data_IF_744322891263
#
_entry.id   IF_744322891263
#
_cell.length_a   1.000
_cell.length_b   1.000
_cell.length_c   1.000
_cell.angle_alpha   90.00
_cell.angle_beta   90.00
_cell.angle_gamma   90.00
#
_symmetry.space_group_name_H-M   'P 1'
#
loop_
_entity.id
_entity.type
_entity.pdbx_description
1 polymer ?
#
# COMPACT_ATOMS: atom_id res chain seq x y z
N UNK A 1 -39.96 31.29 9.83
CA UNK A 1 -39.21 32.35 9.90
C UNK A 1 -37.61 32.25 9.49
N UNK A 2 -36.35 32.32 8.97
CA UNK A 2 -35.24 32.22 8.89
C UNK A 2 -34.55 31.25 10.18
N UNK A 3 -33.50 30.55 9.27
CA UNK A 3 -32.36 31.32 8.59
C UNK A 3 -31.11 29.87 8.17
N UNK A 4 -31.77 29.44 6.58
CA UNK A 4 -30.51 29.36 5.95
C UNK A 4 -29.34 28.26 6.52
N UNK A 5 -29.60 27.17 5.65
CA UNK A 5 -28.43 25.85 5.61
C UNK A 5 -26.93 26.51 5.75
N UNK A 6 -26.11 26.09 6.65
CA UNK A 6 -24.74 26.09 7.02
C UNK A 6 -24.21 25.09 6.31
N UNK A 7 -23.48 24.36 5.26
CA UNK A 7 -22.46 23.52 5.20
C UNK A 7 -22.61 22.18 6.05
N UNK A 8 -23.33 21.10 5.42
CA UNK A 8 -23.61 19.54 5.52
C UNK A 8 -23.07 19.33 3.64
N UNK A 9 -22.02 19.42 3.29
CA UNK A 9 -22.08 18.44 2.09
C UNK A 9 -20.31 18.22 1.76
N UNK A 10 -19.16 17.12 2.00
CA UNK A 10 -18.52 16.59 0.90
C UNK A 10 -17.40 17.12 0.77
N UNK A 11 -16.43 16.92 1.66
CA UNK A 11 -14.77 17.36 1.22
C UNK A 11 -14.93 15.36 0.49
N UNK A 12 -14.62 15.70 -0.79
CA UNK A 12 -14.60 14.45 -1.38
C UNK A 12 -13.11 13.92 -1.17
N UNK A 13 -12.21 13.05 -0.76
CA UNK A 13 -10.99 12.45 -0.90
C UNK A 13 -11.46 10.92 -0.96
N UNK A 14 -11.43 10.34 -2.34
CA UNK A 14 -11.46 8.90 -2.61
C UNK A 14 -10.10 8.85 -2.57
N UNK A 15 -9.69 7.76 -1.90
CA UNK A 15 -8.43 6.72 -2.27
C UNK A 15 -9.04 5.76 -2.78
N UNK A 16 -9.17 5.50 -4.22
CA UNK A 16 -9.29 4.16 -4.67
C UNK A 16 -7.78 3.06 -5.08
N UNK A 17 -8.27 2.26 -3.89
CA UNK A 17 -7.70 0.91 -4.38
C UNK A 17 -8.65 0.18 -5.14
N UNK A 18 -7.72 0.75 -6.43
CA UNK A 18 -8.20 -0.62 -7.64
C UNK A 18 -7.73 -1.76 -7.51
N UNK A 19 -8.55 -2.79 -7.00
CA UNK A 19 -7.95 -4.54 -6.72
C UNK A 19 -8.39 -5.20 -7.92
N UNK A 20 -7.83 -5.10 -8.85
CA UNK A 20 -8.02 -5.98 -10.09
C UNK A 20 -7.06 -7.12 -9.46
N UNK A 21 -8.10 -7.91 -8.87
CA UNK A 21 -8.11 -9.72 -8.49
C UNK A 21 -7.95 -10.67 -9.77
N UNK A 22 -6.85 -10.78 -10.46
CA UNK A 22 -6.67 -11.84 -10.81
C UNK A 22 -6.05 -12.86 -10.45
N UNK A 23 -6.92 -13.79 -9.85
CA UNK A 23 -6.21 -15.34 -9.42
C UNK A 23 -5.33 -16.27 -10.04
N UNK A 24 -4.06 -15.87 -9.80
CA UNK A 24 -2.94 -16.85 -10.32
C UNK A 24 -1.14 -16.31 -9.71
N UNK A 25 -1.44 -16.98 -8.52
CA UNK A 25 -0.16 -16.91 -7.68
C UNK A 25 -0.35 -15.31 -7.10
N UNK A 26 -1.44 -15.13 -5.95
CA UNK A 26 -1.64 -14.06 -6.22
C UNK A 26 -0.75 -12.60 -5.97
N UNK A 27 -0.87 -11.61 -6.48
CA UNK A 27 -0.60 -10.93 -5.55
C UNK A 27 -0.77 -10.40 -3.77
N UNK A 28 -0.01 -10.28 -2.91
CA UNK A 28 -0.14 -10.01 -1.45
C UNK A 28 -0.03 -8.48 -1.14
N UNK A 29 -1.37 -8.06 -0.32
CA UNK A 29 -1.07 -7.21 -0.07
C UNK A 29 -0.59 -7.07 1.37
N UNK A 30 0.60 -6.79 1.85
CA UNK A 30 1.01 -6.04 2.80
C UNK A 30 1.04 -5.02 4.15
N UNK A 31 1.06 -5.03 5.06
CA UNK A 31 1.50 -3.84 5.67
C UNK A 31 2.75 -3.64 6.04
N UNK A 32 3.05 -2.48 5.85
CA UNK A 32 4.54 -1.59 6.00
C UNK A 32 4.52 -1.48 7.84
N UNK A 33 5.58 -2.18 8.50
CA UNK A 33 5.60 -1.77 10.35
C UNK A 33 6.02 -0.66 10.66
N UNK A 34 6.39 0.11 9.62
CA UNK A 34 6.78 1.66 9.52
C UNK A 34 5.83 2.66 9.29
N UNK A 35 5.62 2.83 8.16
CA UNK A 35 5.07 3.61 7.73
C UNK A 35 3.01 3.34 7.63
N UNK A 36 2.91 2.01 8.34
CA UNK A 36 1.45 1.72 8.26
C UNK A 36 0.93 1.49 6.34
N UNK A 37 1.24 1.79 5.58
CA UNK A 37 1.06 1.73 4.48
C UNK A 37 1.40 0.16 3.75
N UNK A 38 0.14 -0.18 3.17
CA UNK A 38 -0.01 -1.23 2.50
C UNK A 38 0.92 -0.94 1.05
N UNK A 39 1.08 -2.12 1.00
CA UNK A 39 1.80 -2.55 -0.60
C UNK A 39 1.94 -3.84 -0.94
N UNK A 40 1.94 -3.94 -2.19
CA UNK A 40 1.81 -5.50 -3.05
C UNK A 40 3.07 -5.71 -2.62
N UNK A 41 2.97 -7.06 -2.50
CA UNK A 41 3.87 -8.08 -2.95
C UNK A 41 3.91 -8.92 -3.92
N UNK A 42 4.22 -8.65 -5.24
CA UNK A 42 4.01 -9.43 -6.72
C UNK A 42 4.70 -11.01 -6.20
N UNK A 43 3.70 -11.38 -7.40
CA UNK A 43 4.14 -12.83 -7.51
C UNK A 43 5.74 -12.82 -7.98
N UNK A 44 5.83 -12.01 -8.37
CA UNK A 44 8.02 -12.51 -9.16
C UNK A 44 8.12 -11.92 -7.76
N UNK A 45 8.56 -11.15 -7.58
CA UNK A 45 9.02 -10.97 -5.83
C UNK A 45 8.96 -12.07 -4.80
N UNK A 46 7.85 -12.46 -4.93
CA UNK A 46 7.57 -13.77 -3.95
C UNK A 46 8.75 -15.01 -4.60
N UNK A 47 8.70 -15.17 -5.77
CA UNK A 47 9.72 -16.36 -6.85
C UNK A 47 10.74 -15.53 -6.35
N UNK A 48 11.30 -14.41 -6.09
CA UNK A 48 12.43 -14.44 -6.16
C UNK A 48 13.36 -13.75 -4.88
N UNK A 49 12.68 -13.94 -3.79
CA UNK A 49 12.59 -14.33 -2.17
C UNK A 49 13.04 -15.33 -1.92
N UNK A 50 11.31 -16.23 -2.16
CA UNK A 50 11.97 -17.80 -2.26
C UNK A 50 12.94 -18.38 -2.67
N UNK A 51 13.31 -18.09 -4.21
CA UNK A 51 14.55 -18.88 -4.56
C UNK A 51 15.61 -18.67 -3.81
N UNK A 52 16.00 -17.08 -3.13
CA UNK A 52 17.23 -17.18 -2.77
C UNK A 52 17.13 -17.41 -1.25
N UNK A 53 15.99 -18.21 -0.85
CA UNK A 53 16.05 -18.59 0.44
C UNK A 53 15.40 -17.45 1.69
N UNK A 54 15.05 -15.96 0.75
CA UNK A 54 14.42 -14.88 1.98
C UNK A 54 13.23 -15.05 2.02
N UNK A 55 12.69 -14.65 3.61
CA UNK A 55 11.70 -14.34 4.25
C UNK A 55 10.52 -13.12 3.40
N UNK A 56 9.42 -13.09 3.60
CA UNK A 56 8.57 -12.17 2.86
C UNK A 56 9.29 -10.40 3.63
N UNK A 57 8.86 -9.77 3.00
CA UNK A 57 9.87 -8.44 3.32
C UNK A 57 8.54 -7.48 4.37
N UNK A 58 8.79 -7.35 5.45
CA UNK A 58 8.01 -6.49 6.74
C UNK A 58 7.85 -4.98 6.60
N UNK A 59 8.47 -4.86 5.32
CA UNK A 59 8.76 -3.18 5.36
C UNK A 59 8.87 -2.83 3.92
N UNK A 60 7.87 -1.87 3.49
CA UNK A 60 7.52 -1.50 1.66
C UNK A 60 9.19 -0.92 1.32
N UNK A 61 8.85 -0.88 -0.11
CA UNK A 61 10.21 -0.23 -0.87
C UNK A 61 10.75 1.26 -0.91
N UNK A 62 9.64 1.71 -0.08
CA UNK A 62 9.90 3.25 0.28
C UNK A 62 10.44 2.84 1.25
N UNK A 63 10.42 2.48 2.36
CA UNK A 63 10.90 2.84 3.93
C UNK A 63 12.47 2.06 3.64
N UNK A 64 12.42 0.82 2.92
CA UNK A 64 14.12 0.38 1.99
C UNK A 64 14.77 1.40 1.77
N UNK A 65 14.24 2.15 0.83
CA UNK A 65 15.03 3.04 0.11
C UNK A 65 15.02 4.56 0.81
N UNK A 66 14.34 4.95 1.82
CA UNK A 66 14.58 6.04 2.54
C UNK A 66 16.04 5.95 3.33
N UNK A 67 16.75 5.27 3.57
CA UNK A 67 17.51 4.98 4.59
C UNK A 67 19.41 5.98 3.53
N UNK A 68 18.89 5.82 2.10
CA UNK A 68 19.82 6.19 1.31
C UNK A 68 19.30 8.09 1.06
N UNK A 69 18.68 8.66 1.77
CA UNK A 69 18.73 10.02 1.43
C UNK A 69 18.83 11.20 2.45
N UNK A 70 20.08 10.82 3.24
CA UNK A 70 20.67 12.02 4.10
C UNK A 70 22.01 11.51 4.25
N UNK A 71 22.75 11.59 2.45
CA UNK A 71 23.81 11.92 2.06
C UNK A 71 23.94 12.83 1.64
#
# INVERSE_FOLDING_TARGET
>A
MGILAFFKKLVGAGTETNGNGKSGAGDLQLSCVECRKTFTFEAGEQKFFKQRGLSSPRRCGSCRGKKRRRR
#
